data_IF_246342149642
#
_entry.id   IF_246342149642
#
_cell.length_a   1.000
_cell.length_b   1.000
_cell.length_c   1.000
_cell.angle_alpha   90.00
_cell.angle_beta   90.00
_cell.angle_gamma   90.00
#
_symmetry.space_group_name_H-M   'P 1'
#
loop_
_entity.id
_entity.type
_entity.pdbx_description
1 polymer ?
#
# COMPACT_ATOMS: atom_id res chain seq x y z
N UNK A 1 39.49 -36.78 -25.33
CA UNK A 1 38.08 -36.17 -24.94
C UNK A 1 37.94 -35.29 -25.07
N UNK A 2 37.07 -34.61 -26.21
CA UNK A 2 37.19 -33.18 -26.43
C UNK A 2 36.00 -32.48 -26.42
N UNK A 3 35.95 -31.78 -25.28
CA UNK A 3 34.33 -31.18 -25.11
C UNK A 3 34.31 -30.28 -26.03
N UNK A 4 33.07 -29.71 -26.93
CA UNK A 4 32.85 -28.90 -27.85
C UNK A 4 33.11 -27.44 -27.50
N UNK A 5 33.77 -26.63 -28.24
CA UNK A 5 33.64 -25.28 -28.08
C UNK A 5 31.73 -24.50 -27.86
N UNK A 6 31.32 -25.15 -28.48
CA UNK A 6 29.44 -24.63 -28.28
C UNK A 6 29.37 -24.69 -26.36
N UNK A 7 29.79 -25.56 -26.06
CA UNK A 7 29.83 -25.90 -24.59
C UNK A 7 30.42 -24.58 -23.35
N UNK A 8 32.02 -24.42 -24.15
CA UNK A 8 32.43 -23.51 -23.32
C UNK A 8 31.63 -21.81 -23.89
N UNK A 9 31.00 -22.20 -25.22
CA UNK A 9 30.53 -20.60 -24.89
C UNK A 9 28.85 -20.38 -24.31
N UNK A 10 28.54 -21.16 -24.35
CA UNK A 10 27.17 -21.28 -23.47
C UNK A 10 27.14 -21.70 -22.17
N UNK A 11 27.93 -21.94 -21.44
CA UNK A 11 28.25 -21.75 -19.93
C UNK A 11 29.12 -20.20 -19.70
N UNK A 12 29.90 -19.52 -20.51
CA UNK A 12 30.24 -18.31 -20.96
C UNK A 12 29.03 -17.59 -20.35
N UNK A 13 28.35 -17.34 -21.54
CA UNK A 13 26.43 -16.96 -21.15
C UNK A 13 25.87 -17.03 -20.21
N UNK A 14 25.69 -18.19 -19.38
CA UNK A 14 25.01 -18.80 -18.58
C UNK A 14 25.75 -18.11 -17.19
N UNK A 15 27.14 -17.70 -17.06
CA UNK A 15 28.01 -16.75 -15.89
C UNK A 15 27.75 -15.45 -15.98
N UNK A 16 27.82 -15.16 -17.29
CA UNK A 16 27.33 -13.52 -17.51
C UNK A 16 25.88 -13.12 -16.68
N UNK A 17 24.76 -14.23 -17.64
CA UNK A 17 23.16 -13.97 -17.25
C UNK A 17 23.20 -14.02 -15.79
N UNK A 18 24.18 -15.17 -14.93
CA UNK A 18 24.20 -15.04 -13.69
C UNK A 18 24.43 -13.78 -13.07
N UNK A 19 26.04 -13.13 -13.13
CA UNK A 19 26.69 -12.10 -13.03
C UNK A 19 25.33 -10.91 -13.21
N UNK A 20 24.37 -10.91 -14.38
CA UNK A 20 24.09 -9.83 -14.17
C UNK A 20 22.97 -9.92 -13.73
N UNK A 21 22.08 -10.57 -13.38
CA UNK A 21 21.06 -11.35 -12.24
C UNK A 21 21.65 -10.50 -10.86
N UNK A 22 22.69 -10.90 -10.61
CA UNK A 22 23.04 -10.53 -9.26
C UNK A 22 23.90 -9.37 -8.78
N UNK A 23 24.09 -8.31 -9.64
CA UNK A 23 23.82 -6.98 -9.93
C UNK A 23 22.57 -6.15 -9.66
N UNK A 24 21.70 -6.70 -10.77
CA UNK A 24 20.28 -5.85 -10.23
C UNK A 24 19.54 -6.62 -9.24
N UNK A 25 19.66 -7.43 -8.63
CA UNK A 25 19.63 -8.01 -7.29
C UNK A 25 19.74 -6.53 -5.95
N UNK A 26 21.13 -6.67 -6.12
CA UNK A 26 22.14 -5.87 -5.07
C UNK A 26 21.79 -4.65 -5.43
N UNK A 27 21.29 -3.97 -6.92
CA UNK A 27 20.39 -2.96 -6.98
C UNK A 27 19.26 -2.17 -6.39
N UNK A 28 18.10 -3.49 -6.71
CA UNK A 28 17.06 -3.54 -6.52
C UNK A 28 16.85 -3.51 -4.49
N UNK A 29 17.89 -3.98 -3.91
CA UNK A 29 18.01 -4.39 -2.60
C UNK A 29 18.40 -3.27 -2.03
N UNK A 30 19.02 -2.04 -2.41
CA UNK A 30 19.15 -0.61 -2.00
C UNK A 30 17.82 0.19 -1.81
N UNK A 31 16.88 -0.18 -2.44
CA UNK A 31 15.43 -0.06 -2.60
C UNK A 31 14.01 -0.79 -2.33
N UNK A 32 14.72 -1.89 -2.12
CA UNK A 32 13.52 -3.07 -1.27
C UNK A 32 13.81 -2.76 0.16
N UNK A 33 15.01 -2.41 1.06
CA UNK A 33 15.32 -1.87 2.50
C UNK A 33 14.34 -0.66 2.15
N UNK A 34 14.13 -0.27 1.30
CA UNK A 34 13.53 1.59 2.19
C UNK A 34 11.98 1.60 2.28
N UNK A 35 12.05 1.60 3.86
CA UNK A 35 10.51 1.30 4.20
C UNK A 35 9.26 2.30 3.91
N UNK A 36 10.12 3.27 3.01
CA UNK A 36 9.15 4.95 3.09
C UNK A 36 8.69 4.18 1.17
N UNK A 37 8.86 3.35 0.91
CA UNK A 37 8.68 3.36 -0.55
C UNK A 37 7.73 1.52 -0.95
N UNK A 38 7.18 2.04 -2.23
CA UNK A 38 6.22 0.33 -2.75
C UNK A 38 6.51 0.58 -4.27
N UNK A 39 7.12 -0.29 -4.42
CA UNK A 39 7.53 -0.95 -5.24
C UNK A 39 5.60 -1.22 -6.12
N UNK A 40 5.37 -0.74 -7.69
CA UNK A 40 4.99 -0.78 -8.71
C UNK A 40 4.83 -0.65 -10.31
N UNK A 41 4.07 -1.50 -10.19
CA UNK A 41 3.99 -1.76 -12.18
C UNK A 41 3.21 -0.50 -12.76
N UNK A 42 3.81 0.35 -13.59
CA UNK A 42 3.19 0.88 -14.24
C UNK A 42 2.03 0.47 -15.07
N UNK A 43 0.65 0.80 -15.23
CA UNK A 43 -0.22 0.32 -16.14
C UNK A 43 -1.22 0.81 -16.76
N UNK A 44 -1.79 1.06 -17.65
CA UNK A 44 -2.47 1.96 -17.97
C UNK A 44 -4.00 1.59 -17.74
N UNK A 45 -5.10 1.90 -17.12
CA UNK A 45 -6.30 1.71 -17.00
C UNK A 45 -7.36 2.74 -17.50
N UNK A 46 -7.64 2.46 -19.22
CA UNK A 46 -8.35 3.16 -20.41
C UNK A 46 -7.22 4.34 -20.34
N UNK A 47 -7.40 5.84 -20.44
CA UNK A 47 -6.95 6.94 -20.58
C UNK A 47 -6.28 7.39 -19.22
N UNK A 48 -5.98 6.68 -18.00
CA UNK A 48 -5.74 7.00 -16.86
C UNK A 48 -4.45 6.37 -16.50
N UNK A 49 -3.58 6.27 -16.34
CA UNK A 49 -2.47 6.02 -15.29
C UNK A 49 -2.20 5.09 -14.30
N UNK A 50 -2.24 4.08 -14.10
CA UNK A 50 -2.44 3.23 -12.75
C UNK A 50 -1.06 2.22 -12.18
N UNK A 51 -1.08 1.87 -11.17
CA UNK A 51 0.17 1.97 -10.73
C UNK A 51 -0.70 0.09 -9.77
N UNK A 52 0.07 -0.56 -10.12
CA UNK A 52 -0.35 -1.86 -9.23
C UNK A 52 1.14 -2.90 -8.41
N UNK A 53 0.84 -2.57 -7.41
CA UNK A 53 1.14 -3.02 -6.66
C UNK A 53 1.20 -3.91 -5.60
N UNK A 54 2.14 -4.77 -4.59
CA UNK A 54 1.75 -5.45 -3.34
C UNK A 54 2.83 -5.07 -2.38
N UNK A 55 1.88 -5.74 -1.06
CA UNK A 55 2.45 -5.05 0.10
C UNK A 55 2.04 -6.43 1.01
N UNK A 56 2.83 -6.63 2.59
CA UNK A 56 1.95 -7.45 3.27
C UNK A 56 1.11 -6.80 4.14
N UNK A 57 0.22 -7.29 4.66
CA UNK A 57 -0.80 -6.75 5.59
C UNK A 57 -0.79 -6.35 6.93
N UNK A 58 0.83 -6.66 7.49
CA UNK A 58 1.23 -6.02 8.21
C UNK A 58 2.12 -4.93 7.99
N UNK A 59 2.45 -4.32 6.66
CA UNK A 59 2.86 -3.36 6.03
C UNK A 59 1.81 -2.22 5.91
N UNK A 60 0.46 -2.88 5.77
CA UNK A 60 -1.03 -1.95 5.64
C UNK A 60 -1.19 -1.40 7.12
N UNK A 61 -1.50 -2.47 8.07
CA UNK A 61 -1.52 -2.06 9.67
C UNK A 61 -0.75 -0.83 10.42
N UNK A 62 0.67 -0.96 9.66
CA UNK A 62 1.50 -0.27 10.49
C UNK A 62 1.33 1.48 9.90
N UNK A 63 0.93 1.63 8.11
CA UNK A 63 1.24 2.86 7.63
C UNK A 63 -0.12 3.08 7.09
N UNK A 64 -1.36 2.59 7.24
CA UNK A 64 -1.99 2.79 6.97
C UNK A 64 -3.14 2.94 7.88
N UNK A 65 -3.71 4.26 8.26
CA UNK A 65 -4.09 4.82 9.38
C UNK A 65 -5.92 4.72 8.77
N UNK A 66 -6.89 4.46 9.79
CA UNK A 66 -8.41 4.30 9.40
C UNK A 66 -9.04 5.95 9.51
N UNK A 67 -9.33 6.19 8.47
CA UNK A 67 -9.88 7.73 8.47
C UNK A 67 -10.47 8.00 9.69
N UNK A 68 -11.15 7.16 10.51
CA UNK A 68 -11.29 7.92 12.32
C UNK A 68 -10.40 7.78 12.73
N UNK A 69 -9.18 7.84 12.53
CA UNK A 69 -7.67 8.19 13.23
C UNK A 69 -7.26 9.26 12.45
N UNK A 70 -8.01 9.87 11.32
CA UNK A 70 -7.49 11.36 10.98
C UNK A 70 -7.48 12.29 11.82
N UNK A 71 -6.46 13.94 11.86
CA UNK A 71 -6.23 14.53 12.98
C UNK A 71 -8.00 15.50 13.10
N UNK A 72 -8.35 15.71 11.99
CA UNK A 72 -9.82 16.31 12.09
C UNK A 72 -10.57 15.25 13.02
N UNK A 73 -10.57 14.20 13.05
CA UNK A 73 -11.32 13.37 14.15
C UNK A 73 -10.67 12.97 15.27
N UNK A 74 -9.63 13.53 15.71
CA UNK A 74 -8.92 13.31 17.62
C UNK A 74 -10.34 14.26 18.64
N UNK A 75 -10.90 15.28 18.09
CA UNK A 75 -11.45 15.86 19.00
C UNK A 75 -12.93 15.11 19.10
N UNK A 76 -13.22 14.01 18.44
CA UNK A 76 -14.48 13.23 18.36
C UNK A 76 -13.98 11.57 18.64
N UNK A 77 -12.76 11.30 19.27
CA UNK A 77 -12.48 10.12 19.47
C UNK A 77 -12.80 9.72 20.77
N UNK A 78 -13.56 8.28 20.89
CA UNK A 78 -14.27 7.76 22.01
C UNK A 78 -13.19 7.36 22.66
N UNK A 79 -12.36 6.99 23.40
CA UNK A 79 -11.17 5.97 24.16
C UNK A 79 -11.81 4.35 24.63
N UNK A 80 -12.86 4.59 24.65
CA UNK A 80 -13.48 3.79 25.44
C UNK A 80 -13.84 2.87 24.24
N UNK A 81 -14.66 3.20 23.27
CA UNK A 81 -15.20 2.54 21.97
C UNK A 81 -14.32 2.16 20.58
N UNK A 82 -13.33 3.01 20.75
CA UNK A 82 -11.94 2.88 20.02
C UNK A 82 -12.48 3.65 18.51
N UNK A 83 -13.53 4.27 18.53
CA UNK A 83 -14.15 5.00 17.41
C UNK A 83 -14.53 6.48 17.75
N UNK A 84 -15.09 7.00 16.52
CA UNK A 84 -15.46 8.17 16.57
C UNK A 84 -16.81 8.07 17.39
N UNK A 85 -17.25 9.51 18.22
CA UNK A 85 -18.74 9.57 18.40
C UNK A 85 -19.21 9.93 17.15
N UNK A 86 -20.35 9.60 17.16
CA UNK A 86 -21.28 9.64 16.06
C UNK A 86 -22.32 10.79 16.58
N UNK A 87 -22.17 12.14 16.24
CA UNK A 87 -23.04 12.79 16.70
C UNK A 87 -23.61 13.61 15.54
N UNK A 88 -24.84 14.46 15.36
CA UNK A 88 -25.10 15.11 13.93
C UNK A 88 -23.97 16.03 13.21
N UNK A 89 -23.00 16.54 14.05
CA UNK A 89 -21.58 17.30 13.45
C UNK A 89 -20.83 16.18 12.85
N UNK A 90 -21.06 14.88 12.96
CA UNK A 90 -19.76 14.07 12.99
C UNK A 90 -20.29 12.89 11.91
N UNK A 91 -21.76 12.79 11.86
CA UNK A 91 -22.39 11.89 10.63
C UNK A 91 -22.09 12.32 9.50
N UNK A 92 -22.32 14.01 8.94
CA UNK A 92 -22.17 14.31 7.55
C UNK A 92 -20.22 14.14 7.15
N UNK A 93 -19.61 14.22 8.30
CA UNK A 93 -18.31 14.27 7.63
C UNK A 93 -17.50 12.56 7.90
N UNK A 94 -18.54 11.77 8.64
CA UNK A 94 -18.28 10.32 8.43
C UNK A 94 -19.55 9.90 7.20
N UNK A 95 -19.32 9.86 6.09
CA UNK A 95 -20.00 8.76 5.25
C UNK A 95 -19.30 8.05 4.96
N UNK A 96 -18.95 6.74 6.19
CA UNK A 96 -18.09 5.84 6.00
C UNK A 96 -18.93 4.79 7.05
N UNK A 97 -18.90 3.89 6.23
CA UNK A 97 -19.55 2.20 6.73
C UNK A 97 -19.29 2.21 8.20
N UNK A 98 -19.95 1.97 9.44
CA UNK A 98 -19.68 1.21 10.30
C UNK A 98 -19.03 0.22 10.58
N UNK A 99 -18.11 -0.26 11.05
CA UNK A 99 -17.40 -1.58 11.35
C UNK A 99 -18.34 -2.85 11.39
N UNK A 100 -19.21 -3.40 10.33
CA UNK A 100 -19.99 -4.57 10.67
C UNK A 100 -19.44 -6.21 10.94
N UNK A 101 -19.44 -5.68 12.38
CA UNK A 101 -18.90 -7.32 13.36
C UNK A 101 -19.89 -8.30 13.07
N UNK A 102 -20.72 -8.15 12.63
CA UNK A 102 -22.12 -9.62 12.40
C UNK A 102 -21.19 -10.69 11.42
N UNK A 103 -20.35 -9.77 10.60
CA UNK A 103 -19.90 -10.51 9.43
C UNK A 103 -18.49 -11.71 10.04
N UNK A 104 -18.19 -11.09 10.69
CA UNK A 104 -16.63 -11.69 11.59
C UNK A 104 -16.63 -13.57 11.39
N UNK A 105 -18.11 -14.15 11.69
CA UNK A 105 -17.72 -15.64 11.04
C UNK A 105 -17.33 -16.07 9.73
N UNK A 106 -18.66 -15.42 9.22
CA UNK A 106 -18.22 -15.47 7.45
C UNK A 106 -17.09 -14.56 7.00
N UNK A 107 -16.27 -13.77 7.59
CA UNK A 107 -15.25 -13.68 6.96
C UNK A 107 -13.98 -14.37 7.32
N UNK A 108 -14.18 -14.92 8.58
CA UNK A 108 -13.02 -16.09 8.85
C UNK A 108 -13.27 -17.53 8.26
N UNK A 109 -14.17 -17.65 8.09
CA UNK A 109 -14.46 -18.54 7.11
C UNK A 109 -14.16 -18.93 5.30
N UNK A 110 -14.27 -17.50 5.20
CA UNK A 110 -13.79 -17.03 3.85
C UNK A 110 -12.28 -17.33 3.83
N UNK A 111 -11.68 -16.41 5.06
CA UNK A 111 -10.37 -16.72 4.98
C UNK A 111 -10.03 -17.98 4.84
N UNK A 112 -10.30 -18.98 5.91
CA UNK A 112 -10.06 -20.25 6.22
C UNK A 112 -10.02 -20.99 5.47
N UNK A 113 -11.30 -20.98 4.34
CA UNK A 113 -12.16 -21.79 3.22
C UNK A 113 -11.07 -22.02 1.79
N UNK A 114 -10.44 -20.55 1.82
CA UNK A 114 -9.69 -19.86 0.37
C UNK A 114 -8.54 -20.08 0.61
N UNK A 115 -7.67 -20.31 -0.66
CA UNK A 115 -6.25 -19.99 -0.54
C UNK A 115 -5.80 -18.60 -0.98
N UNK A 116 -6.97 -18.33 -1.79
CA UNK A 116 -7.03 -16.65 -2.80
C UNK A 116 -7.73 -16.07 -2.54
N UNK A 117 -8.02 -15.06 -1.78
CA UNK A 117 -8.91 -13.87 -1.04
C UNK A 117 -8.91 -12.75 -1.59
N UNK A 118 -10.40 -12.35 -2.09
CA UNK A 118 -9.81 -10.95 -2.75
C UNK A 118 -10.95 -9.80 -1.83
N UNK A 119 -10.10 -9.18 -1.16
CA UNK A 119 -10.39 -8.20 -0.27
C UNK A 119 -11.24 -6.86 -1.10
N UNK A 120 -12.17 -6.25 -0.68
CA UNK A 120 -12.53 -5.32 -1.47
C UNK A 120 -11.64 -4.02 -1.79
N UNK A 121 -11.79 -3.35 -2.99
CA UNK A 121 -11.06 -2.05 -2.84
C UNK A 121 -11.14 -1.59 -1.55
N UNK A 122 -9.94 -1.15 -0.97
CA UNK A 122 -9.83 -0.23 -0.23
C UNK A 122 -9.72 1.42 -0.52
N UNK A 123 -10.37 2.64 -0.43
CA UNK A 123 -10.01 3.69 -0.61
C UNK A 123 -9.14 4.26 0.13
N UNK A 124 -7.90 5.06 -0.23
CA UNK A 124 -7.11 5.64 0.82
C UNK A 124 -6.71 7.19 0.45
N UNK A 125 -6.52 7.75 1.23
CA UNK A 125 -6.60 8.96 1.02
C UNK A 125 -4.67 9.64 1.28
N UNK A 126 -4.46 10.15 0.70
CA UNK A 126 -2.66 10.11 1.09
C UNK A 126 -2.85 11.72 1.70
N UNK A 127 -2.63 12.16 2.88
CA UNK A 127 -2.72 13.04 3.65
C UNK A 127 -1.07 13.41 3.51
N UNK A 128 -0.53 14.28 3.54
CA UNK A 128 0.18 15.51 3.28
C UNK A 128 0.57 16.24 4.60
N UNK A 129 1.92 16.36 5.17
CA UNK A 129 1.88 17.10 6.49
C UNK A 129 1.40 18.25 6.21
N UNK A 130 1.52 19.22 5.17
CA UNK A 130 0.69 20.46 4.79
C UNK A 130 -0.20 20.87 4.72
N UNK A 131 -1.17 19.79 4.43
CA UNK A 131 -2.49 19.82 4.66
C UNK A 131 -2.78 20.17 5.35
N UNK A 132 -2.59 19.55 6.79
CA UNK A 132 -2.98 19.80 8.34
C UNK A 132 -2.41 20.94 8.94
N UNK A 133 -1.49 22.03 8.04
CA UNK A 133 -0.60 22.92 8.46
C UNK A 133 -1.51 24.46 7.55
N UNK A 134 -1.94 25.20 8.55
CA UNK A 134 -2.38 26.36 7.89
C UNK A 134 -1.21 26.83 7.60
N UNK A 135 0.00 27.21 8.20
CA UNK A 135 0.91 28.32 8.05
C UNK A 135 1.81 27.36 6.47
N UNK A 136 1.00 26.81 5.68
CA UNK A 136 2.28 25.48 5.00
C UNK A 136 2.19 27.00 3.99
N UNK A 137 3.42 26.49 3.62
CA UNK A 137 3.38 27.47 1.97
C UNK A 137 2.43 26.78 0.24
N UNK A 138 1.99 25.81 0.98
CA UNK A 138 0.95 25.18 -0.44
C UNK A 138 -0.35 25.64 -0.29
N UNK A 139 -1.05 26.32 0.89
CA UNK A 139 -2.16 26.81 0.85
C UNK A 139 -2.26 28.38 0.84
N UNK A 140 -0.88 29.19 -0.68
CA UNK A 140 -0.88 30.50 -1.24
C UNK A 140 -2.24 30.43 -1.75
N UNK A 141 -2.31 31.63 -2.03
CA UNK A 141 -3.56 32.36 -2.90
C UNK A 141 -4.03 31.92 -4.33
N UNK A 142 -3.01 30.87 -4.78
CA UNK A 142 -3.03 30.17 -5.72
C UNK A 142 -3.79 28.50 -5.83
N UNK A 143 -4.69 28.57 -4.35
CA UNK A 143 -4.57 27.48 -3.99
C UNK A 143 -4.97 26.54 -4.76
N UNK A 144 -4.09 24.96 -5.03
CA UNK A 144 -4.65 24.02 -5.63
C UNK A 144 -6.04 23.91 -4.93
#
# INVERSE_FOLDING_TARGET
MNTQPADDLASKILEKENSDRQEIALLLDNYLGKDDRIFVQKTQMGNSEAYIGSVTLEWLDSRVRFASQMPLFRQKFDLQTNNIVRDDATIDQIIQRPLDWSRQAALTQYLAARKSHKFPAVLVVVSPPWVDNPLADEWDKNGV
#
